data_IF_246227362303
#
_entry.id   IF_246227362303
#
_cell.length_a   1.000
_cell.length_b   1.000
_cell.length_c   1.000
_cell.angle_alpha   90.00
_cell.angle_beta   90.00
_cell.angle_gamma   90.00
#
_symmetry.space_group_name_H-M   'P 1'
#
loop_
_entity.id
_entity.type
_entity.pdbx_description
1 polymer ?
#
# COMPACT_ATOMS: atom_id res chain seq x y z
N UNK A 1 17.19 -4.60 -5.84
CA UNK A 1 16.69 -5.84 -5.31
C UNK A 1 16.25 -5.75 -4.01
N UNK A 2 14.75 -6.80 -3.55
CA UNK A 2 14.14 -6.54 -2.60
C UNK A 2 14.54 -7.06 -1.43
N UNK A 3 15.00 -6.60 0.49
CA UNK A 3 15.32 -6.85 1.35
C UNK A 3 14.16 -7.30 1.82
N UNK A 4 14.43 -7.76 3.27
CA UNK A 4 13.30 -8.61 3.89
C UNK A 4 12.98 -7.37 4.70
N UNK A 5 14.21 -6.25 5.15
CA UNK A 5 13.73 -5.10 5.93
C UNK A 5 12.19 -3.94 5.01
N UNK A 6 12.85 -3.65 3.68
CA UNK A 6 11.77 -3.57 2.79
C UNK A 6 10.45 -4.40 2.34
N UNK A 7 10.64 -5.22 3.28
CA UNK A 7 9.11 -6.09 3.05
C UNK A 7 8.17 -5.83 4.60
N UNK A 8 9.44 -5.76 5.48
CA UNK A 8 8.51 -5.52 6.58
C UNK A 8 8.28 -3.73 6.92
N UNK A 9 8.58 -3.01 6.31
CA UNK A 9 8.64 -1.55 6.52
C UNK A 9 7.62 -1.34 5.84
N UNK A 10 7.40 -1.74 4.32
CA UNK A 10 6.20 -1.55 4.03
C UNK A 10 5.06 -2.23 4.14
N UNK A 11 4.86 -3.79 4.83
CA UNK A 11 4.32 -4.63 5.50
C UNK A 11 3.56 -3.48 7.27
N UNK A 12 4.46 -2.87 7.37
CA UNK A 12 4.40 -1.86 8.76
C UNK A 12 3.26 -1.11 8.11
N UNK A 13 3.82 0.10 7.52
CA UNK A 13 3.06 1.33 7.09
C UNK A 13 1.93 0.98 6.49
N UNK A 14 1.76 -0.29 5.57
CA UNK A 14 0.82 -0.27 5.13
C UNK A 14 -0.58 -1.04 5.52
N UNK A 15 0.01 -1.63 6.65
CA UNK A 15 -0.68 -1.82 7.93
C UNK A 15 -1.47 -0.65 8.67
N UNK A 16 -0.95 0.16 9.27
CA UNK A 16 -0.84 0.95 10.30
C UNK A 16 -1.83 2.16 9.37
N UNK A 17 -1.64 2.56 8.00
CA UNK A 17 -2.27 3.45 7.30
C UNK A 17 -3.56 2.68 6.91
N UNK A 18 -3.74 1.26 6.97
CA UNK A 18 -5.13 0.51 6.48
C UNK A 18 -6.21 0.00 7.70
N UNK A 19 -4.99 -0.05 8.82
CA UNK A 19 -6.10 0.18 9.67
C UNK A 19 -6.73 1.58 10.24
N UNK A 20 -6.07 2.73 9.89
CA UNK A 20 -6.76 3.80 10.41
C UNK A 20 -7.81 4.48 8.97
N UNK A 21 -7.33 4.07 7.94
CA UNK A 21 -8.61 4.04 6.56
C UNK A 21 -9.64 3.08 7.01
N UNK A 22 -9.65 1.89 7.15
CA UNK A 22 -10.65 0.95 7.43
C UNK A 22 -12.08 1.49 8.24
N UNK A 23 -11.48 2.48 9.59
CA UNK A 23 -12.07 2.80 10.62
C UNK A 23 -12.50 4.38 10.47
N UNK A 24 -12.00 4.81 9.54
CA UNK A 24 -12.09 6.67 9.74
C UNK A 24 -13.43 7.19 8.81
N UNK A 25 -14.38 7.82 9.64
CA UNK A 25 -15.41 8.60 9.19
C UNK A 25 -15.31 9.91 8.43
N UNK A 26 -13.78 10.15 8.57
CA UNK A 26 -13.20 11.74 7.60
C UNK A 26 -12.87 11.15 6.34
N UNK A 27 -13.74 11.41 5.26
CA UNK A 27 -13.42 11.51 4.48
C UNK A 27 -11.87 11.96 3.30
N UNK A 28 -11.75 13.42 3.87
CA UNK A 28 -10.09 14.05 4.34
C UNK A 28 -9.15 13.22 4.84
N UNK A 29 -9.56 12.58 5.68
CA UNK A 29 -8.51 11.39 6.36
C UNK A 29 -8.40 10.55 5.53
N UNK A 30 -9.10 9.88 5.14
CA UNK A 30 -8.97 8.85 3.86
C UNK A 30 -7.97 9.16 2.71
N UNK A 31 -8.37 10.80 2.09
CA UNK A 31 -7.63 11.23 0.98
C UNK A 31 -6.55 11.22 1.70
N UNK A 32 -5.94 12.04 2.51
CA UNK A 32 -4.74 12.18 3.43
C UNK A 32 -3.86 10.79 3.26
N UNK A 33 -4.24 9.83 3.64
CA UNK A 33 -3.91 8.21 3.29
C UNK A 33 -3.84 7.29 1.88
N UNK A 34 -4.49 7.97 1.36
CA UNK A 34 -4.29 6.80 0.06
C UNK A 34 -3.39 8.40 -0.40
N UNK A 35 -3.50 9.30 -0.52
CA UNK A 35 -2.07 10.09 -1.29
C UNK A 35 -0.92 9.54 -0.13
N UNK A 36 -0.70 9.77 0.98
CA UNK A 36 0.46 8.74 1.42
C UNK A 36 0.95 7.74 1.33
N UNK A 37 0.04 6.70 1.10
CA UNK A 37 0.40 5.55 0.29
C UNK A 37 1.02 5.44 -1.21
N UNK A 38 0.24 6.48 -1.94
CA UNK A 38 0.52 6.66 -3.27
C UNK A 38 2.33 7.46 -3.73
N UNK A 39 2.29 8.02 -2.83
CA UNK A 39 3.80 8.31 -2.78
C UNK A 39 4.73 8.05 -1.96
N UNK A 40 4.30 6.97 -1.14
CA UNK A 40 5.49 5.69 -0.54
C UNK A 40 5.80 4.60 -1.82
N UNK A 41 4.78 4.66 -2.86
CA UNK A 41 4.87 3.52 -3.73
C UNK A 41 5.30 3.97 -5.26
N UNK A 42 5.61 5.54 -5.11
CA UNK A 42 6.36 6.17 -6.06
C UNK A 42 7.60 5.93 -5.98
N UNK A 43 8.43 5.94 -4.54
CA UNK A 43 9.27 6.16 -4.24
C UNK A 43 10.21 4.95 -3.54
N UNK A 44 8.94 3.92 -3.57
CA UNK A 44 9.21 2.53 -3.02
C UNK A 44 10.40 1.94 -3.98
N UNK A 45 11.32 0.67 -3.66
CA UNK A 45 12.13 -0.54 -4.53
C UNK A 45 11.13 -0.49 -5.91
N UNK A 46 11.36 -0.05 -6.98
CA UNK A 46 10.78 -0.52 -7.89
C UNK A 46 10.16 -1.99 -8.05
N UNK A 47 11.25 -3.48 -7.65
CA UNK A 47 11.38 -4.50 -7.70
C UNK A 47 10.05 -5.07 -6.85
N UNK A 48 9.99 -4.61 -5.59
CA UNK A 48 8.97 -5.20 -4.78
C UNK A 48 7.86 -4.35 -5.40
N UNK A 49 7.59 -3.02 -5.58
CA UNK A 49 6.09 -2.70 -6.54
C UNK A 49 5.59 -3.33 -7.60
N UNK A 50 6.58 -3.69 -8.78
CA UNK A 50 6.54 -4.54 -9.72
C UNK A 50 5.67 -6.12 -9.10
N UNK A 51 6.36 -6.52 -7.99
CA UNK A 51 6.05 -7.60 -7.31
C UNK A 51 4.10 -7.65 -6.50
N UNK A 52 4.19 -6.23 -6.16
CA UNK A 52 2.83 -6.41 -5.47
C UNK A 52 1.64 -5.88 -6.46
N UNK A 53 2.21 -5.07 -7.29
CA UNK A 53 1.18 -4.49 -8.35
C UNK A 53 0.85 -5.87 -9.33
N UNK A 54 1.76 -7.22 -9.32
CA UNK A 54 1.23 -7.91 -10.46
C UNK A 54 1.02 -7.88 -11.72
N UNK A 55 1.40 -6.62 -11.98
CA UNK A 55 0.92 -6.48 -13.52
C UNK A 55 -0.26 -5.09 -13.65
N UNK A 56 -0.95 -4.79 -12.56
CA UNK A 56 -1.67 -3.73 -12.24
C UNK A 56 -1.00 -2.35 -12.36
N UNK A 57 -1.03 -1.36 -13.36
CA UNK A 57 -0.45 -0.07 -13.91
C UNK A 57 -0.73 0.83 -12.57
N UNK A 58 -2.22 0.58 -12.07
CA UNK A 58 -2.60 1.92 -11.46
C UNK A 58 -2.84 1.47 -10.15
N UNK A 59 -1.55 0.46 -9.70
CA UNK A 59 -2.00 -0.13 -8.17
C UNK A 59 -1.36 0.39 -7.00
N UNK A 60 -2.31 0.90 -5.91
CA UNK A 60 -2.53 1.67 -4.95
C UNK A 60 -2.14 3.40 -5.44
N UNK A 61 -2.47 3.61 -6.65
CA UNK A 61 -2.85 4.73 -7.25
C UNK A 61 -3.94 5.63 -7.50
N UNK A 62 -4.97 5.20 -7.52
CA UNK A 62 -6.31 4.72 -7.44
C UNK A 62 -6.98 5.02 -6.37
N UNK A 63 -8.52 5.94 -6.68
CA UNK A 63 -9.14 6.18 -4.99
C UNK A 63 -10.29 4.77 -5.51
N UNK A 64 -10.18 4.71 -6.45
CA UNK A 64 -11.37 3.27 -7.20
C UNK A 64 -11.47 2.49 -6.55
N UNK A 65 -9.91 2.16 -6.22
CA UNK A 65 -9.50 0.53 -6.27
C UNK A 65 -8.44 0.03 -4.78
N UNK A 66 -8.51 1.30 -3.80
CA UNK A 66 -7.55 1.52 -3.12
C UNK A 66 -7.57 0.82 -1.79
N UNK A 67 -9.05 0.45 -1.20
CA UNK A 67 -8.92 -0.29 -0.47
C UNK A 67 -9.40 -2.05 -0.94
N UNK A 68 -9.03 -2.15 -1.98
CA UNK A 68 -9.23 -3.80 -2.49
C UNK A 68 -7.71 -3.58 -2.82
N UNK A 69 -6.96 -2.77 -3.33
CA UNK A 69 -5.20 -2.54 -3.53
C UNK A 69 -4.73 -3.07 -2.33
N UNK A 70 -5.04 -1.93 -1.22
CA UNK A 70 -4.31 -2.65 0.60
C UNK A 70 -4.53 -3.89 0.25
N UNK A 71 -5.15 -4.66 0.72
CA UNK A 71 -5.57 -5.72 1.06
C UNK A 71 -4.59 -6.79 0.73
N UNK A 72 -4.75 -6.66 -1.08
CA UNK A 72 -3.85 -7.50 -1.61
C UNK A 72 -2.57 -7.08 -1.41
N UNK A 73 -2.51 -5.93 -0.91
CA UNK A 73 -0.49 -5.26 -0.84
C UNK A 73 -0.11 -5.77 0.39
N UNK A 74 -1.09 -5.91 1.42
CA UNK A 74 -0.90 -6.91 2.47
C UNK A 74 -0.54 -8.45 2.92
N UNK A 75 -1.33 -8.80 1.89
CA UNK A 75 -1.52 -10.20 1.31
C UNK A 75 -0.14 -10.71 1.30
N UNK A 76 0.28 -9.59 -0.05
CA UNK A 76 1.40 -9.80 -0.61
C UNK A 76 2.80 -9.78 -0.16
N UNK A 77 2.93 -9.24 1.21
CA UNK A 77 3.82 -8.72 2.08
C UNK A 77 4.03 -9.34 3.40
N UNK A 78 2.71 -10.17 3.87
CA UNK A 78 2.63 -11.44 4.71
C UNK A 78 2.94 -12.46 4.70
N UNK A 79 4.68 -12.63 5.39
CA UNK A 79 5.28 -14.25 5.26
C UNK A 79 5.15 -14.76 6.05
N UNK A 80 4.31 -15.88 5.47
CA UNK A 80 4.09 -17.14 5.88
C UNK A 80 4.62 -18.09 6.04
#
# INVERSE_FOLDING_TARGET
MITKDSIEEAFCFFHQKYQVYAFSHSERQKDDIEYAISSYVESMNPELYARLAAGKKDFLLTHSRFAEDMKEALSGLSLE
#
